data_IF_881714812376
#
_entry.id   IF_881714812376
#
_cell.length_a   1.000
_cell.length_b   1.000
_cell.length_c   1.000
_cell.angle_alpha   90.00
_cell.angle_beta   90.00
_cell.angle_gamma   90.00
#
_symmetry.space_group_name_H-M   'P 1'
#
loop_
_entity.id
_entity.type
_entity.pdbx_description
1 polymer ?
#
# COMPACT_ATOMS: atom_id res chain seq x y z
N UNK A 1 11.08 5.23 -22.25
CA UNK A 1 10.00 4.78 -20.94
C UNK A 1 9.09 3.65 -21.60
N UNK A 2 8.43 2.72 -21.36
CA UNK A 2 7.99 1.92 -21.07
C UNK A 2 6.31 2.46 -20.61
N UNK A 3 5.37 2.52 -21.46
CA UNK A 3 3.90 3.08 -20.69
C UNK A 3 3.74 1.70 -19.90
N UNK A 4 3.45 1.76 -18.49
CA UNK A 4 2.67 1.41 -17.46
C UNK A 4 1.74 1.29 -18.03
N UNK A 5 1.09 -0.04 -17.71
CA UNK A 5 -0.39 -0.21 -18.15
C UNK A 5 -1.03 -0.90 -17.02
N UNK A 6 -2.21 -1.14 -17.20
CA UNK A 6 -3.33 -2.06 -16.18
C UNK A 6 -2.25 -3.35 -15.59
N UNK A 7 -2.04 -4.01 -16.33
CA UNK A 7 -1.58 -5.95 -15.62
C UNK A 7 -0.47 -5.50 -15.04
N UNK A 8 0.68 -4.56 -15.16
CA UNK A 8 1.48 -4.63 -14.48
C UNK A 8 1.65 -3.88 -12.70
N UNK A 9 -0.11 -3.36 -12.42
CA UNK A 9 -0.27 -3.02 -11.24
C UNK A 9 -0.68 -4.56 -10.70
N UNK A 10 -1.34 -5.37 -11.46
CA UNK A 10 -1.91 -6.61 -11.02
C UNK A 10 -0.84 -7.32 -10.29
N UNK A 11 0.39 -7.49 -11.40
CA UNK A 11 1.54 -8.17 -10.77
C UNK A 11 2.08 -7.41 -9.94
N UNK A 12 2.58 -6.08 -10.30
CA UNK A 12 3.48 -5.87 -9.06
C UNK A 12 2.42 -5.89 -7.44
N UNK A 13 1.45 -5.55 -7.47
CA UNK A 13 0.30 -5.83 -6.55
C UNK A 13 0.43 -7.28 -5.77
N UNK A 14 0.51 -8.06 -6.76
CA UNK A 14 0.55 -9.89 -6.20
C UNK A 14 1.79 -10.06 -5.41
N UNK A 15 3.20 -9.02 -6.46
CA UNK A 15 4.83 -9.82 -5.73
C UNK A 15 4.44 -9.03 -3.82
N UNK A 16 4.07 -7.62 -4.31
CA UNK A 16 4.21 -7.33 -2.71
C UNK A 16 3.42 -7.67 -2.04
N UNK A 17 2.52 -7.79 -2.19
CA UNK A 17 1.24 -8.62 -1.07
C UNK A 17 1.90 -9.99 -0.75
N UNK A 18 2.48 -10.63 -1.06
CA UNK A 18 3.29 -12.30 -1.13
C UNK A 18 4.93 -11.67 -0.35
N UNK A 19 5.43 -10.42 -0.73
CA UNK A 19 6.55 -10.52 0.08
C UNK A 19 6.86 -10.26 1.34
N UNK A 20 5.63 -9.87 1.83
CA UNK A 20 5.51 -9.52 3.62
C UNK A 20 4.49 -8.56 3.92
N UNK A 21 4.10 -8.36 5.23
CA UNK A 21 3.32 -7.63 5.54
C UNK A 21 3.37 -6.27 5.11
N UNK A 22 2.06 -5.80 4.48
CA UNK A 22 2.09 -4.59 4.00
C UNK A 22 1.10 -3.56 4.53
N UNK A 23 0.77 -2.36 5.10
CA UNK A 23 -0.01 -1.79 4.61
C UNK A 23 -0.60 -0.82 3.67
N UNK A 24 -2.07 -0.42 3.78
CA UNK A 24 -2.23 0.17 2.59
C UNK A 24 -1.78 1.30 2.15
N UNK A 25 -1.46 2.25 2.69
CA UNK A 25 -0.27 3.25 2.71
C UNK A 25 0.83 3.34 1.65
N UNK A 26 1.46 2.38 2.33
CA UNK A 26 2.74 1.75 1.57
C UNK A 26 2.34 1.12 0.09
N UNK A 27 1.62 0.13 0.23
CA UNK A 27 0.77 -0.55 -0.84
C UNK A 27 0.67 0.54 -2.05
N UNK A 28 -0.15 1.58 -1.81
CA UNK A 28 -1.04 2.46 -2.70
C UNK A 28 0.18 3.43 -2.87
N UNK A 29 1.19 3.94 -1.95
CA UNK A 29 2.42 4.62 -2.70
C UNK A 29 3.26 4.02 -3.64
N UNK A 30 3.45 2.78 -3.97
CA UNK A 30 3.60 1.85 -4.77
C UNK A 30 3.44 2.56 -6.43
N UNK A 31 1.86 2.45 -6.49
CA UNK A 31 1.37 2.52 -7.25
C UNK A 31 0.99 4.37 -7.40
N UNK A 32 1.41 4.93 -6.96
CA UNK A 32 1.21 6.70 -6.95
C UNK A 32 1.24 7.54 -8.50
N UNK A 33 2.00 6.73 -9.18
CA UNK A 33 2.03 6.92 -10.28
C UNK A 33 1.00 7.33 -11.32
N UNK A 34 -0.17 6.10 -11.32
CA UNK A 34 -0.68 5.55 -11.96
C UNK A 34 -2.46 6.06 -12.11
N UNK A 35 -3.04 7.60 -10.86
CA UNK A 35 -3.91 7.83 -10.55
C UNK A 35 -3.69 8.90 -9.63
N UNK A 36 -4.52 9.68 -9.60
CA UNK A 36 -4.95 11.23 -9.05
C UNK A 36 -5.73 11.19 -8.17
N UNK A 37 -5.89 11.79 -7.10
CA UNK A 37 -6.92 12.21 -6.09
C UNK A 37 -7.63 11.06 -5.30
N UNK A 38 -6.63 10.13 -5.02
CA UNK A 38 -6.63 9.27 -3.90
C UNK A 38 -5.70 9.01 -3.04
N UNK A 39 -5.82 9.39 -1.64
CA UNK A 39 -4.76 8.77 -0.72
C UNK A 39 -4.34 7.46 -1.40
N UNK A 40 -2.79 7.55 -0.76
CA UNK A 40 -1.99 6.57 -0.61
C UNK A 40 -3.14 4.89 0.11
N UNK A 41 -3.94 5.00 1.00
CA UNK A 41 -4.42 4.20 2.24
C UNK A 41 -5.56 3.52 0.60
N UNK A 42 -6.14 4.46 0.44
CA UNK A 42 -7.28 4.42 -0.90
C UNK A 42 -7.18 3.77 -1.79
N UNK A 43 -6.21 3.92 -2.28
CA UNK A 43 -5.30 3.58 -3.23
C UNK A 43 -4.77 2.04 -2.86
N UNK A 44 -4.28 1.60 -2.03
CA UNK A 44 -3.91 0.51 -1.50
C UNK A 44 -4.76 -0.68 -0.83
N UNK A 45 -6.30 0.19 -0.47
CA UNK A 45 -7.23 -0.83 -0.24
C UNK A 45 -7.93 -1.45 -2.05
N UNK A 46 -7.71 -0.35 -2.79
CA UNK A 46 -7.64 -0.79 -3.90
C UNK A 46 -7.48 -2.11 -4.71
N UNK A 47 -6.08 -1.59 -4.30
CA UNK A 47 -5.59 -2.91 -5.03
C UNK A 47 -5.62 -4.17 -4.53
N UNK A 48 -5.69 -4.02 -3.09
CA UNK A 48 -6.12 -5.20 -2.33
C UNK A 48 -7.33 -6.11 -2.69
N UNK A 49 -8.16 -4.81 -2.78
CA UNK A 49 -9.82 -5.85 -3.32
C UNK A 49 -9.45 -6.63 -4.28
N UNK A 50 -8.56 -6.13 -5.66
CA UNK A 50 -8.20 -7.00 -6.98
C UNK A 50 -7.53 -8.64 -6.03
N UNK A 51 -7.29 -8.82 -5.29
CA UNK A 51 -6.96 -9.82 -4.58
C UNK A 51 -7.57 -10.78 -4.21
N UNK A 52 -8.77 -10.64 -3.60
CA UNK A 52 -9.78 -11.31 -2.26
C UNK A 52 -10.56 -12.60 -3.14
N UNK A 53 -10.76 -12.41 -4.45
CA UNK A 53 -11.45 -13.51 -5.03
C UNK A 53 -10.11 -14.83 -4.78
N UNK A 54 -8.69 -14.29 -4.86
CA UNK A 54 -7.83 -15.29 -5.23
C UNK A 54 -7.19 -15.89 -4.55
N UNK A 55 -7.54 -15.14 -2.74
CA UNK A 55 -7.43 -15.73 -1.53
C UNK A 55 -5.93 -15.35 -1.35
N UNK A 56 -5.25 -13.96 -2.05
CA UNK A 56 -4.28 -13.50 -2.02
C UNK A 56 -3.90 -12.29 -1.63
N UNK A 57 -3.38 -12.51 0.45
CA UNK A 57 -3.40 -11.68 1.07
C UNK A 57 -2.12 -11.09 1.63
N UNK A 58 -1.88 -9.44 2.18
CA UNK A 58 -0.24 -9.32 2.96
C UNK A 58 -0.41 -10.58 4.15
N UNK A 59 0.85 -11.20 4.26
CA UNK A 59 0.72 -12.06 5.66
C UNK A 59 0.45 -10.79 6.98
N UNK A 60 0.01 -11.19 7.90
CA UNK A 60 0.00 -10.56 8.82
C UNK A 60 1.19 -9.95 10.02
N UNK A 61 1.25 -8.52 10.61
CA UNK A 61 2.37 -7.98 10.98
C UNK A 61 2.73 -6.87 10.68
N UNK A 62 3.92 -6.07 11.53
CA UNK A 62 4.05 -4.85 11.19
C UNK A 62 4.43 -5.33 9.47
N UNK A 63 3.93 -3.82 8.77
CA UNK A 63 4.37 -3.22 8.04
C UNK A 63 6.29 -3.17 7.59
N UNK A 64 6.91 -4.11 6.41
CA UNK A 64 8.25 -4.11 5.97
C UNK A 64 8.68 -2.76 5.81
N UNK A 65 7.41 -1.88 5.24
CA UNK A 65 8.20 -0.58 4.79
C UNK A 65 7.81 0.37 5.37
N UNK A 66 6.95 0.51 6.63
CA UNK A 66 7.26 2.02 7.04
C UNK A 66 7.25 1.52 8.74
N UNK A 67 6.81 0.52 9.00
CA UNK A 67 7.18 -0.22 10.64
C UNK A 67 5.80 -0.08 10.71
N UNK A 68 4.69 -0.22 10.62
CA UNK A 68 3.44 0.58 11.43
C UNK A 68 3.47 2.36 11.53
N UNK A 69 4.26 2.89 10.93
CA UNK A 69 3.98 4.23 11.45
C UNK A 69 2.70 4.88 11.29
N UNK A 70 1.91 5.04 10.41
CA UNK A 70 0.57 5.21 9.90
C UNK A 70 -0.32 4.81 11.02
N UNK A 71 -0.21 4.01 11.99
CA UNK A 71 -0.90 3.78 13.63
C UNK A 71 -0.28 4.56 14.45
N UNK A 72 0.27 5.40 14.25
CA UNK A 72 0.88 6.65 15.26
C UNK A 72 1.29 8.10 14.85
N UNK A 73 0.31 8.01 13.96
CA UNK A 73 0.50 9.45 13.08
C UNK A 73 0.16 10.54 14.49
N UNK A 74 -0.67 10.03 15.31
CA UNK A 74 -1.28 11.42 16.31
C UNK A 74 -0.43 11.48 17.61
N UNK A 75 0.64 10.59 17.62
CA UNK A 75 2.13 10.64 18.55
C UNK A 75 3.08 11.49 17.99
N UNK A 76 3.29 11.26 16.79
CA UNK A 76 4.24 11.92 15.89
C UNK A 76 3.32 13.81 15.27
N UNK A 77 2.22 14.03 15.83
CA UNK A 77 1.79 15.79 15.47
C UNK A 77 2.00 15.93 16.43
N UNK A 78 1.70 15.40 17.53
CA UNK A 78 1.45 16.11 19.08
C UNK A 78 3.37 16.64 19.35
N UNK A 79 4.17 15.68 18.82
CA UNK A 79 5.59 15.89 19.01
C UNK A 79 6.06 17.47 18.37
N UNK A 80 5.47 17.69 17.00
CA UNK A 80 5.67 18.32 16.27
C UNK A 80 5.32 19.53 16.24
N UNK A 81 3.94 19.30 16.84
CA UNK A 81 3.63 20.96 17.38
C UNK A 81 3.71 21.62 19.04
N UNK A 82 4.83 20.57 19.72
CA UNK A 82 6.01 21.26 20.92
C UNK A 82 6.94 21.91 20.33
#
# INVERSE_FOLDING_TARGET
MTAFNANDVIDLGRDILQAGPICDECLGRVASKLGRGLTNAARGAQIRSLFEADDIHSKPGTCWVCGNLFDRIDEWVRQAVD
#
